data_IF_081478839920
#
_entry.id   IF_081478839920
#
_cell.length_a   1.000
_cell.length_b   1.000
_cell.length_c   1.000
_cell.angle_alpha   90.00
_cell.angle_beta   90.00
_cell.angle_gamma   90.00
#
_symmetry.space_group_name_H-M   'P 1'
#
loop_
_entity.id
_entity.type
_entity.pdbx_description
1 polymer ?
#
# COMPACT_ATOMS: atom_id res chain seq x y z
N UNK A 1 3.91 -18.09 -12.24
CA UNK A 1 3.75 -16.58 -12.64
C UNK A 1 2.19 -15.79 -11.87
N UNK A 2 2.78 -14.97 -10.97
CA UNK A 2 1.40 -14.08 -10.60
C UNK A 2 0.27 -13.66 -11.49
N UNK A 3 -0.58 -14.49 -11.15
CA UNK A 3 -1.86 -13.72 -11.89
C UNK A 3 -2.37 -12.39 -11.92
N UNK A 4 -2.57 -11.78 -12.74
CA UNK A 4 -2.40 -10.62 -13.09
C UNK A 4 -4.29 -9.97 -13.03
N UNK A 5 -4.76 -9.29 -11.71
CA UNK A 5 -6.16 -9.57 -11.46
C UNK A 5 -6.41 -7.96 -11.69
N UNK A 6 -7.25 -7.50 -12.02
CA UNK A 6 -8.67 -6.20 -12.16
C UNK A 6 -8.56 -5.50 -10.46
N UNK A 7 -8.66 -4.38 -10.46
CA UNK A 7 -9.26 -3.68 -9.39
C UNK A 7 -10.10 -2.20 -9.79
N UNK A 8 -10.73 -1.58 -9.16
CA UNK A 8 -11.14 -0.32 -8.85
C UNK A 8 -10.56 1.12 -8.66
N UNK A 9 -10.49 2.04 -8.78
CA UNK A 9 -9.74 3.01 -7.56
C UNK A 9 -11.13 3.22 -7.11
N UNK A 10 -11.48 2.88 -5.80
CA UNK A 10 -12.78 3.42 -5.59
C UNK A 10 -12.92 4.95 -4.21
N UNK A 11 -11.62 5.63 -4.48
CA UNK A 11 -11.17 6.35 -3.64
C UNK A 11 -9.85 7.13 -3.98
N UNK A 12 -9.87 9.04 -4.07
CA UNK A 12 -8.62 9.65 -4.60
C UNK A 12 -8.97 11.23 -3.57
N UNK A 13 -7.57 11.04 -2.60
CA UNK A 13 -7.79 12.10 -2.46
C UNK A 13 -6.27 12.75 -2.53
N UNK A 14 -6.22 13.78 -3.11
CA UNK A 14 -4.96 14.96 -3.60
C UNK A 14 -4.32 15.62 -2.38
N UNK A 15 -3.45 14.62 -1.13
CA UNK A 15 -3.37 15.42 -0.29
C UNK A 15 -2.21 16.88 -0.13
N UNK A 16 -1.48 16.86 -1.62
CA UNK A 16 -0.72 17.88 -1.92
C UNK A 16 -0.28 17.69 -3.34
N UNK A 17 0.37 18.46 -4.20
CA UNK A 17 0.71 18.49 -5.62
C UNK A 17 1.14 17.26 -6.23
N UNK A 18 1.80 16.12 -5.03
CA UNK A 18 2.57 15.43 -5.52
C UNK A 18 2.81 14.49 -4.81
N UNK A 19 1.29 14.05 -3.93
CA UNK A 19 0.68 13.48 -2.81
C UNK A 19 -0.25 12.95 -2.69
N UNK A 20 -0.67 11.20 -3.28
CA UNK A 20 -2.43 11.18 -3.43
C UNK A 20 -2.32 10.00 -2.70
N UNK A 21 -3.55 9.98 -1.93
CA UNK A 21 -3.97 8.65 -1.34
C UNK A 21 -4.95 8.09 -2.02
N UNK A 22 -4.70 6.81 -2.46
CA UNK A 22 -5.67 5.72 -3.57
C UNK A 22 -6.24 4.59 -2.70
N UNK A 23 -7.84 4.51 -2.96
CA UNK A 23 -8.35 3.31 -2.54
C UNK A 23 -8.27 2.60 -3.58
N UNK A 24 -8.31 0.81 -3.38
CA UNK A 24 -8.80 0.73 -4.80
C UNK A 24 -9.03 -0.93 -3.90
N UNK A 25 -10.12 -1.58 -4.97
CA UNK A 25 -11.10 -2.90 -4.53
C UNK A 25 -11.14 -3.48 -5.69
N UNK A 26 -10.55 -4.87 -5.39
CA UNK A 26 -10.47 -5.82 -6.50
C UNK A 26 -11.48 -6.42 -7.16
N UNK A 27 -12.08 -6.46 -8.30
CA UNK A 27 -13.45 -6.70 -9.32
C UNK A 27 -14.02 -7.42 -8.78
N UNK A 28 -13.77 -8.54 -8.00
CA UNK A 28 -13.90 -9.28 -7.61
C UNK A 28 -14.50 -9.56 -6.22
N UNK A 29 -14.36 -8.27 -5.69
CA UNK A 29 -14.69 -7.97 -4.28
C UNK A 29 -14.46 -8.37 -2.97
N UNK A 30 -13.18 -9.18 -3.26
CA UNK A 30 -12.54 -9.56 -1.90
C UNK A 30 -10.84 -9.41 -1.99
N UNK A 31 -10.86 -8.83 -0.96
CA UNK A 31 -9.65 -8.37 0.06
C UNK A 31 -9.32 -9.30 0.22
N UNK A 32 -7.67 -9.87 -0.36
CA UNK A 32 -7.06 -10.95 0.12
C UNK A 32 -6.57 -10.93 1.76
N UNK A 33 -6.00 -11.93 2.46
CA UNK A 33 -5.31 -11.92 3.37
C UNK A 33 -4.06 -11.41 3.15
N UNK A 34 -3.75 -10.19 4.20
CA UNK A 34 -2.44 -9.97 3.93
C UNK A 34 -1.73 -9.74 5.58
N UNK A 35 -0.22 -9.51 5.69
CA UNK A 35 0.02 -9.07 7.10
C UNK A 35 0.82 -7.43 6.75
N UNK A 36 0.17 -6.76 7.71
CA UNK A 36 1.43 -4.84 8.13
C UNK A 36 2.69 -5.18 7.63
N UNK A 37 2.84 -4.42 6.40
CA UNK A 37 4.54 -4.11 5.79
C UNK A 37 4.08 -4.99 4.56
N UNK A 38 3.07 -5.84 4.31
CA UNK A 38 3.63 -6.10 2.91
C UNK A 38 3.15 -5.13 1.58
N UNK A 39 3.41 -5.34 0.60
CA UNK A 39 3.28 -4.59 -0.79
C UNK A 39 2.27 -5.14 -1.80
N UNK A 40 1.41 -4.47 -2.34
CA UNK A 40 1.05 -4.97 -3.85
C UNK A 40 1.78 -4.24 -5.29
N UNK A 41 1.71 -5.12 -5.61
CA UNK A 41 2.43 -4.29 -7.61
C UNK A 41 1.00 -3.67 -8.12
N UNK A 42 0.88 -2.86 -8.71
CA UNK A 42 0.07 -2.06 -9.20
C UNK A 42 0.41 -1.35 -10.68
N UNK A 43 -0.35 -1.76 -11.84
CA UNK A 43 0.16 -1.51 -12.65
C UNK A 43 -1.33 -0.61 -13.38
N UNK A 44 -0.60 0.32 -14.25
CA UNK A 44 -1.77 1.23 -15.48
C UNK A 44 -0.59 0.78 -17.31
N UNK A 45 -2.12 1.22 -17.77
CA UNK A 45 -2.16 1.12 -19.43
C UNK A 45 -1.22 2.64 -19.66
N UNK A 46 -0.36 2.41 -20.11
CA UNK A 46 0.65 3.47 -20.77
C UNK A 46 0.23 3.94 -22.08
N UNK A 47 -0.49 4.84 -22.33
CA UNK A 47 -1.32 5.40 -23.66
C UNK A 47 0.35 5.45 -24.66
N UNK A 48 1.57 6.15 -24.24
CA UNK A 48 2.72 6.71 -24.98
C UNK A 48 3.27 5.37 -25.55
N UNK A 49 2.98 4.17 -25.04
CA UNK A 49 3.60 2.61 -25.19
C UNK A 49 2.75 1.58 -25.80
N UNK A 50 1.43 1.77 -26.32
CA UNK A 50 0.50 1.24 -26.55
C UNK A 50 -0.47 0.36 -26.24
N UNK A 51 -0.44 1.49 -25.40
CA UNK A 51 -0.58 0.92 -23.85
C UNK A 51 -0.20 -0.04 -22.90
N UNK A 52 0.58 -0.37 -23.11
CA UNK A 52 1.43 -1.63 -22.42
C UNK A 52 1.25 -1.55 -20.93
N UNK A 53 0.84 -2.44 -19.84
CA UNK A 53 0.49 -2.03 -18.52
C UNK A 53 2.18 -2.53 -17.86
N UNK A 54 2.28 -1.07 -17.81
CA UNK A 54 3.84 -1.15 -16.76
C UNK A 54 3.14 -0.79 -15.03
N UNK A 55 4.09 -1.81 -14.32
CA UNK A 55 3.44 -2.00 -12.58
C UNK A 55 4.77 -1.19 -12.04
N UNK A 56 4.51 -1.12 -11.10
CA UNK A 56 5.35 -0.62 -9.50
C UNK A 56 4.42 -1.41 -8.10
N UNK A 57 5.31 -1.51 -7.33
CA UNK A 57 5.00 -2.15 -5.85
C UNK A 57 4.93 -0.54 -4.92
N UNK A 58 4.01 -0.81 -4.37
CA UNK A 58 3.45 -0.16 -3.57
C UNK A 58 3.37 -0.64 -2.23
N UNK A 59 3.92 -0.18 -0.80
CA UNK A 59 3.45 -0.87 0.58
C UNK A 59 1.86 -0.36 0.79
N UNK A 60 1.35 -1.22 1.51
CA UNK A 60 -0.16 -0.84 1.74
C UNK A 60 -0.12 -0.60 2.86
N UNK A 61 -1.16 0.86 2.85
CA UNK A 61 -1.23 1.49 4.02
C UNK A 61 -2.44 1.22 5.04
N UNK A 62 -3.43 0.49 4.46
CA UNK A 62 -4.82 -0.20 5.05
C UNK A 62 -3.85 -1.57 6.05
N UNK A 63 -4.53 -1.85 6.95
CA UNK A 63 -4.45 -2.91 7.92
C UNK A 63 -5.29 -3.96 7.54
N UNK A 64 -4.29 -5.31 7.87
CA UNK A 64 -5.44 -6.48 7.22
C UNK A 64 -6.77 -6.67 7.90
N UNK A 65 -7.00 -6.34 9.17
CA UNK A 65 -8.83 -6.60 9.30
C UNK A 65 -9.48 -5.42 8.65
N UNK A 66 -9.23 -4.37 7.99
CA UNK A 66 -10.09 -3.31 6.59
C UNK A 66 -9.77 -4.56 6.01
N UNK A 67 -11.20 -5.46 5.67
CA UNK A 67 -11.96 -5.86 4.42
C UNK A 67 -12.71 -5.15 3.61
N UNK A 68 -12.62 -3.61 3.43
CA UNK A 68 -13.20 -3.14 2.36
C UNK A 68 -12.19 -2.80 1.39
N UNK A 69 -11.15 -2.15 1.68
CA UNK A 69 -10.35 -1.56 0.34
C UNK A 69 -8.92 -1.75 0.94
N UNK A 70 -8.13 -1.83 -0.01
CA UNK A 70 -6.38 -1.81 -0.03
C UNK A 70 -6.25 0.15 -0.23
N UNK A 71 -5.51 0.51 0.46
CA UNK A 71 -5.11 1.56 0.62
C UNK A 71 -3.35 1.94 0.62
N UNK A 72 -3.15 3.21 -0.05
CA UNK A 72 -1.82 2.90 -0.63
C UNK A 72 -1.43 5.01 -1.13
N UNK A 73 -0.56 5.39 -0.25
CA UNK A 73 -0.06 6.43 -0.45
C UNK A 73 1.19 6.48 -1.64
N UNK A 74 0.94 7.42 -2.25
CA UNK A 74 1.55 7.37 -3.59
C UNK A 74 2.40 9.08 -3.74
N UNK A 75 3.60 9.08 -4.20
CA UNK A 75 3.93 10.10 -4.12
C UNK A 75 4.41 10.43 -6.22
N UNK A 76 4.00 11.22 -6.75
CA UNK A 76 4.18 11.56 -8.14
C UNK A 76 6.04 11.99 -8.29
N UNK A 77 6.47 11.00 -8.67
CA UNK A 77 7.82 11.57 -9.43
C UNK A 77 8.03 12.73 -10.94
N UNK A 78 8.59 13.80 -10.44
CA UNK A 78 8.06 14.46 -11.63
C UNK A 78 9.59 14.71 -12.24
N UNK A 79 10.93 14.63 -11.70
CA UNK A 79 11.81 15.01 -11.97
C UNK A 79 13.12 13.78 -11.52
N UNK A 80 14.20 13.45 -12.42
CA UNK A 80 14.37 14.15 -13.98
C UNK A 80 13.86 14.25 -15.07
N UNK A 81 12.71 12.79 -14.99
CA UNK A 81 11.64 12.30 -15.70
C UNK A 81 10.57 11.98 -14.95
N UNK A 82 9.18 12.80 -16.36
CA UNK A 82 7.77 12.06 -15.06
C UNK A 82 8.36 10.57 -14.82
N UNK A 83 7.65 9.65 -13.59
CA UNK A 83 7.51 8.39 -13.49
C UNK A 83 6.15 8.22 -13.92
N UNK A 84 6.44 6.87 -15.33
CA UNK A 84 4.82 6.71 -16.16
C UNK A 84 4.37 6.57 -15.27
N UNK A 85 4.30 4.60 -14.54
CA UNK A 85 2.79 4.36 -13.38
C UNK A 85 2.53 5.90 -12.49
N UNK A 86 3.25 6.51 -11.83
CA UNK A 86 2.98 8.16 -10.68
C UNK A 86 2.01 8.25 -11.69
N UNK A 87 2.42 9.38 -12.95
CA UNK A 87 1.93 9.90 -13.85
C UNK A 87 0.40 9.47 -14.13
N UNK A 88 0.39 8.02 -14.49
CA UNK A 88 -0.90 7.90 -14.72
C UNK A 88 -1.90 7.54 -13.97
N UNK A 89 -1.21 7.04 -12.49
CA UNK A 89 -2.31 7.09 -11.31
C UNK A 89 -2.68 8.31 -10.35
N UNK A 90 -2.02 9.59 -11.09
CA UNK A 90 -2.09 10.93 -10.50
C UNK A 90 -3.39 11.42 -11.22
N UNK A 91 -3.62 10.95 -12.55
CA UNK A 91 -4.39 11.46 -13.58
C UNK A 91 -5.21 10.21 -13.49
N UNK A 92 -6.08 9.62 -12.93
CA UNK A 92 -7.06 8.40 -12.42
C UNK A 92 -7.71 9.16 -11.45
N UNK A 93 -8.91 8.60 -11.62
CA UNK A 93 -10.36 9.07 -10.80
C UNK A 93 -10.90 7.61 -10.31
N UNK A 94 -11.78 8.12 -9.58
CA UNK A 94 -12.31 7.10 -8.97
C UNK A 94 -13.28 6.35 -10.15
N UNK A 95 -13.62 5.20 -10.00
CA UNK A 95 -14.42 4.10 -11.24
C UNK A 95 -13.13 3.36 -12.33
N UNK A 96 -12.25 3.80 -12.48
CA UNK A 96 -10.67 3.91 -13.04
C UNK A 96 -10.32 2.75 -13.07
N UNK A 97 -9.97 1.43 -13.95
CA UNK A 97 -9.79 0.14 -13.40
C UNK A 97 -8.20 -0.19 -13.51
N UNK A 98 -6.71 -0.26 -12.35
CA UNK A 98 -5.64 -0.48 -12.40
C UNK A 98 -5.93 -2.52 -12.54
N UNK A 99 -4.36 -2.51 -13.19
CA UNK A 99 -4.06 -3.92 -13.06
C UNK A 99 -3.00 -4.23 -11.94
N UNK A 100 -3.46 -5.56 -10.66
CA UNK A 100 -2.68 -5.43 -9.92
C UNK A 100 -2.54 -6.96 -9.61
N UNK A 101 -1.43 -7.28 -8.63
CA UNK A 101 -0.74 -8.28 -8.11
C UNK A 101 -0.91 -8.39 -6.44
N UNK A 102 -1.65 -9.51 -6.22
CA UNK A 102 -2.23 -9.84 -4.50
C UNK A 102 -0.94 -9.66 -3.84
N UNK A 103 -1.14 -9.31 -2.32
CA UNK A 103 0.22 -8.54 -1.59
C UNK A 103 1.30 -9.99 -1.66
N UNK A 104 2.50 -9.49 -0.92
CA UNK A 104 3.43 -10.25 -0.92
C UNK A 104 4.40 -9.28 -0.49
N UNK A 105 5.80 -9.69 0.06
CA UNK A 105 7.06 -9.49 1.34
C UNK A 105 6.69 -9.97 2.48
N UNK A 106 7.77 -10.27 3.38
CA UNK A 106 8.26 -10.48 4.30
C UNK A 106 9.13 -10.36 5.01
N UNK A 107 9.27 -9.09 4.62
CA UNK A 107 11.04 -8.66 5.59
C UNK A 107 10.72 -7.35 6.37
N UNK A 108 9.73 -6.83 6.34
CA UNK A 108 8.78 -5.95 7.47
C UNK A 108 7.69 -6.34 8.16
N UNK A 109 8.21 -6.74 9.44
CA UNK A 109 7.11 -6.91 10.21
C UNK A 109 7.64 -6.84 12.04
N UNK A 110 6.72 -6.64 12.30
CA UNK A 110 6.72 -6.94 14.09
C UNK A 110 6.82 -8.02 14.73
N UNK A 111 7.81 -8.07 15.37
CA UNK A 111 7.67 -9.69 16.11
C UNK A 111 6.34 -9.25 17.44
N UNK A 112 5.96 -10.49 17.74
CA UNK A 112 4.89 -10.21 18.67
C UNK A 112 5.89 -11.07 20.05
N UNK A 113 7.11 -11.86 19.67
CA UNK A 113 7.69 -12.30 20.88
C UNK A 113 9.18 -12.12 20.56
N UNK A 114 9.67 -12.52 21.51
CA UNK A 114 11.25 -12.02 21.94
C UNK A 114 12.05 -13.80 21.23
N UNK A 115 13.22 -13.35 21.56
CA UNK A 115 13.92 -15.00 20.73
C UNK A 115 13.98 -15.69 22.32
N UNK A 116 13.58 -15.31 23.63
CA UNK A 116 13.51 -16.43 24.85
C UNK A 116 11.78 -16.89 24.56
N UNK A 117 11.13 -16.29 23.68
CA UNK A 117 9.43 -16.83 23.48
C UNK A 117 8.74 -16.25 24.49
N UNK A 118 8.93 -14.94 25.24
CA UNK A 118 8.05 -13.82 26.04
C UNK A 118 7.81 -12.87 25.10
N UNK A 119 6.95 -12.43 25.57
CA UNK A 119 6.22 -11.35 24.53
C UNK A 119 6.97 -10.01 24.22
N UNK A 120 6.39 -9.44 23.30
CA UNK A 120 7.47 -8.18 22.86
C UNK A 120 6.61 -7.10 23.68
N UNK A 121 7.02 -6.30 24.31
CA UNK A 121 6.25 -5.40 25.11
C UNK A 121 7.03 -4.11 24.61
N UNK A 122 8.40 -4.53 24.32
CA UNK A 122 9.01 -3.05 23.51
C UNK A 122 8.52 -1.70 22.56
N UNK A 123 8.78 -0.75 23.07
CA UNK A 123 8.43 -0.04 21.88
C UNK A 123 8.80 0.01 20.40
N UNK A 124 7.63 0.43 19.57
CA UNK A 124 8.14 0.43 18.26
C UNK A 124 7.87 1.92 17.67
N UNK A 125 9.41 1.58 17.15
CA UNK A 125 10.38 3.30 16.56
C UNK A 125 10.51 2.59 14.60
N UNK A 126 9.43 3.44 14.47
CA UNK A 126 9.73 3.89 12.86
C UNK A 126 10.04 4.81 12.42
N UNK A 127 11.20 4.38 11.66
CA UNK A 127 11.73 5.69 11.19
C UNK A 127 11.95 5.36 9.22
N UNK A 128 11.12 6.88 8.38
CA UNK A 128 10.31 6.75 7.59
C UNK A 128 10.71 7.81 6.51
N UNK A 129 11.05 7.97 5.01
CA UNK A 129 10.55 9.35 4.72
C UNK A 129 9.93 9.33 3.69
N UNK A 130 8.95 10.34 3.17
CA UNK A 130 8.01 10.32 2.25
C UNK A 130 6.88 9.54 2.53
N UNK A 131 6.60 8.52 1.39
CA UNK A 131 5.84 7.54 1.00
C UNK A 131 6.08 6.16 1.85
N UNK A 132 7.32 6.47 2.91
CA UNK A 132 7.67 5.60 3.59
C UNK A 132 6.94 4.88 5.09
N UNK A 133 6.20 5.60 5.07
CA UNK A 133 5.35 5.88 6.38
C UNK A 133 3.92 4.95 6.03
N UNK A 134 3.90 4.59 4.84
CA UNK A 134 2.10 3.84 4.49
C UNK A 134 2.63 2.33 5.40
N UNK A 135 3.54 1.50 5.27
CA UNK A 135 3.46 0.60 6.27
C UNK A 135 3.57 0.63 7.88
N UNK A 136 3.91 1.54 8.01
CA UNK A 136 4.14 2.04 9.50
C UNK A 136 2.28 2.45 9.86
N UNK A 137 1.41 2.78 8.88
CA UNK A 137 0.08 2.92 8.80
C UNK A 137 -0.39 1.80 9.18
N UNK A 138 -0.14 0.99 8.33
CA UNK A 138 -0.96 0.08 8.58
C UNK A 138 -0.27 -0.85 9.65
N UNK A 139 0.86 -0.89 10.12
CA UNK A 139 1.14 -1.71 11.49
C UNK A 139 0.53 -0.86 12.85
N UNK A 140 0.40 0.69 12.96
CA UNK A 140 -0.38 1.50 13.91
C UNK A 140 -1.89 1.17 14.19
N UNK A 141 -3.03 0.94 12.54
CA UNK A 141 -3.89 0.66 12.83
C UNK A 141 -4.08 -1.07 13.23
N UNK A 142 -3.28 -1.87 12.57
CA UNK A 142 -3.61 -3.48 13.20
C UNK A 142 -3.52 -3.63 14.38
N UNK A 143 -2.14 -3.01 15.10
CA UNK A 143 -1.93 -2.85 16.69
C UNK A 143 -2.85 -2.46 17.60
N UNK A 144 -3.22 -0.90 17.21
CA UNK A 144 -4.81 -0.32 17.71
C UNK A 144 -6.06 -1.48 17.34
N UNK A 145 -6.18 -1.93 16.12
CA UNK A 145 -7.31 -2.69 16.49
C UNK A 145 -7.32 -4.40 17.30
N UNK A 146 -5.96 -4.80 17.47
CA UNK A 146 -5.48 -5.63 18.34
C UNK A 146 -5.58 -5.74 19.80
N UNK A 147 -5.69 -3.98 20.05
CA UNK A 147 -5.61 -4.14 21.84
C UNK A 147 -4.42 -3.80 22.17
N UNK A 148 -3.31 -3.68 21.32
CA UNK A 148 -1.89 -3.82 21.78
C UNK A 148 -1.88 -2.64 22.08
N UNK A 149 -0.70 -2.75 23.72
CA UNK A 149 -0.42 -1.64 24.09
C UNK A 149 0.97 -0.93 24.01
N UNK A 150 1.77 -1.97 23.17
CA UNK A 150 2.75 -0.98 22.92
C UNK A 150 3.26 0.06 21.75
N UNK A 151 3.55 1.53 22.44
CA UNK A 151 4.03 2.92 21.97
C UNK A 151 4.41 2.51 20.74
N UNK A 152 3.97 3.41 19.54
CA UNK A 152 4.29 3.30 18.40
C UNK A 152 4.89 4.98 18.10
N UNK A 153 6.25 5.36 18.13
CA UNK A 153 6.94 6.20 17.40
C UNK A 153 7.02 6.02 15.77
N UNK A 154 7.36 7.56 15.18
CA UNK A 154 7.51 7.58 13.87
C UNK A 154 7.69 9.04 13.85
#
# INVERSE_FOLDING_TARGET
MAIDKKAIITYVNLMKEDLVVLRIVPTDGIIPNYESGQFITVGMPIPSEDNKIIRRAYSIASHPENKKYIELVIRWVRKPLPGRVTTALFNAGEGDEVSWIPPTGAALKINEQMGDGSKDERRIVCVSGGTGIAPFMSFARHLHDLGDKREIIN
#
